data_IF_356340835809
#
_entry.id   IF_356340835809
#
_cell.length_a   1.000
_cell.length_b   1.000
_cell.length_c   1.000
_cell.angle_alpha   90.00
_cell.angle_beta   90.00
_cell.angle_gamma   90.00
#
_symmetry.space_group_name_H-M   'P 1'
#
loop_
_entity.id
_entity.type
_entity.pdbx_description
1 polymer ?
#
# COMPACT_ATOMS: atom_id res chain seq x y z
N UNK A 1 17.66 -21.33 0.45
CA UNK A 1 17.10 -19.65 0.43
C UNK A 1 17.62 -18.78 -0.57
N UNK A 2 17.06 -18.88 -1.96
CA UNK A 2 17.41 -17.93 -3.10
C UNK A 2 17.14 -16.86 -2.64
N UNK A 3 18.04 -15.47 -2.53
CA UNK A 3 17.33 -13.90 -1.79
C UNK A 3 16.68 -13.51 -3.26
N UNK A 4 15.73 -12.99 -2.96
CA UNK A 4 14.80 -12.38 -4.25
C UNK A 4 15.73 -11.12 -3.86
N UNK A 5 16.34 -11.06 -5.58
CA UNK A 5 17.32 -9.72 -5.39
C UNK A 5 16.58 -8.40 -5.54
N UNK A 6 15.12 -8.09 -5.75
CA UNK A 6 13.92 -7.43 -5.35
C UNK A 6 13.50 -6.82 -4.04
N UNK A 7 14.35 -7.21 -3.11
CA UNK A 7 13.66 -7.71 -1.62
C UNK A 7 13.68 -6.22 -0.95
N UNK A 8 14.85 -5.36 -1.15
CA UNK A 8 14.91 -3.98 -1.00
C UNK A 8 13.73 -3.03 -1.35
N UNK A 9 13.27 -3.02 -2.91
CA UNK A 9 11.90 -2.47 -3.22
C UNK A 9 10.50 -3.29 -2.54
N UNK A 10 10.90 -4.31 -2.50
CA UNK A 10 9.71 -4.78 -1.62
C UNK A 10 9.62 -3.94 -0.66
N UNK A 11 10.48 -3.91 0.48
CA UNK A 11 10.46 -3.30 1.74
C UNK A 11 9.86 -1.94 1.68
N UNK A 12 10.69 -1.29 0.74
CA UNK A 12 10.06 0.47 0.52
C UNK A 12 8.72 0.18 -0.05
N UNK A 13 8.62 -0.25 -0.96
CA UNK A 13 7.13 -0.12 -0.93
C UNK A 13 6.40 -0.37 0.29
N UNK A 14 6.84 -1.92 0.59
CA UNK A 14 5.63 -1.89 2.07
C UNK A 14 5.71 -0.11 2.87
N UNK A 15 7.03 -0.24 3.02
CA UNK A 15 6.69 1.04 4.08
C UNK A 15 5.81 2.48 3.46
N UNK A 16 6.01 2.47 1.83
CA UNK A 16 5.46 3.54 1.46
C UNK A 16 3.51 3.26 1.71
N UNK A 17 3.45 1.96 1.34
CA UNK A 17 1.83 1.67 1.88
C UNK A 17 1.67 2.03 3.42
N UNK A 18 2.59 1.61 4.04
CA UNK A 18 2.10 2.03 5.70
C UNK A 18 1.83 3.49 5.96
N UNK A 19 2.56 4.27 5.76
CA UNK A 19 2.60 5.52 6.05
C UNK A 19 1.59 6.23 4.50
N UNK A 20 0.85 5.40 3.94
CA UNK A 20 -0.32 5.78 3.13
C UNK A 20 -1.26 5.68 3.98
N UNK A 21 -1.44 4.19 4.46
CA UNK A 21 -2.97 3.78 5.02
C UNK A 21 -2.40 4.73 6.60
N UNK A 22 -1.74 4.58 6.79
CA UNK A 22 -1.33 6.20 8.39
C UNK A 22 -2.29 6.83 7.99
N UNK A 23 -1.44 7.87 6.78
CA UNK A 23 -1.61 9.43 6.68
C UNK A 23 -4.02 9.31 6.14
N UNK A 24 -3.83 7.96 5.29
CA UNK A 24 -5.29 8.21 5.01
C UNK A 24 -6.47 7.66 6.45
N UNK A 25 -5.49 6.97 7.14
CA UNK A 25 -6.74 6.49 8.70
C UNK A 25 -6.82 7.97 9.91
N UNK A 26 -5.40 9.12 9.23
CA UNK A 26 -5.19 10.06 10.34
C UNK A 26 -6.18 11.07 10.08
N UNK A 27 -6.19 11.28 8.78
CA UNK A 27 -6.82 12.33 7.61
C UNK A 27 -8.46 12.01 7.35
N UNK A 28 -8.80 10.93 7.97
CA UNK A 28 -10.27 9.85 7.89
C UNK A 28 -11.14 9.33 8.83
N UNK A 29 -10.08 9.33 10.18
CA UNK A 29 -10.45 9.12 11.18
C UNK A 29 -10.83 10.65 12.10
N UNK A 30 -10.52 11.63 11.40
CA UNK A 30 -11.07 12.10 11.81
C UNK A 30 -11.79 13.34 11.11
N UNK A 31 -12.33 12.34 9.64
CA UNK A 31 -13.73 13.09 8.97
C UNK A 31 -14.18 12.16 8.56
N UNK A 32 -14.48 10.77 9.56
CA UNK A 32 -15.31 10.03 9.32
C UNK A 32 -16.35 9.43 10.45
N UNK A 33 -17.08 10.84 11.22
CA UNK A 33 -18.33 10.96 11.27
C UNK A 33 -19.05 10.91 10.42
N UNK A 34 -18.45 10.92 8.78
CA UNK A 34 -19.06 11.21 7.57
C UNK A 34 -18.84 10.85 6.54
N UNK A 35 -19.25 9.40 6.26
CA UNK A 35 -20.02 9.02 4.83
C UNK A 35 -19.85 9.07 3.57
N UNK A 36 -18.64 9.52 3.51
CA UNK A 36 -18.20 10.36 2.12
C UNK A 36 -16.64 9.86 1.16
N UNK A 37 -16.09 9.29 2.11
CA UNK A 37 -14.98 9.06 0.99
C UNK A 37 -15.18 8.03 -0.28
N UNK A 38 -15.34 7.98 -0.90
CA UNK A 38 -15.89 7.37 -2.61
C UNK A 38 -14.65 6.01 -2.68
N UNK A 39 -14.78 5.73 -3.80
CA UNK A 39 -14.03 4.42 -4.10
C UNK A 39 -12.30 4.02 -4.17
N UNK A 40 -12.14 5.72 -4.23
CA UNK A 40 -10.45 6.19 -4.42
C UNK A 40 -9.42 5.72 -3.50
N UNK A 41 -9.72 5.85 -1.91
CA UNK A 41 -8.73 5.10 -1.23
C UNK A 41 -8.62 3.71 -1.55
N UNK A 42 -9.78 3.36 -1.62
CA UNK A 42 -9.75 1.20 -2.05
C UNK A 42 -9.51 1.05 -3.14
N UNK A 43 -9.32 1.91 -4.14
CA UNK A 43 -8.46 1.36 -5.56
C UNK A 43 -6.82 1.68 -5.46
N UNK A 44 -6.65 3.15 -4.80
CA UNK A 44 -5.35 3.17 -4.57
C UNK A 44 -4.42 2.01 -3.57
N UNK A 45 -5.29 1.59 -2.41
CA UNK A 45 -4.38 0.46 -1.88
C UNK A 45 -4.50 -0.61 -2.38
N UNK A 46 -5.53 -1.24 -3.07
CA UNK A 46 -5.37 -2.30 -4.02
C UNK A 46 -4.51 -2.83 -5.44
N UNK A 47 -4.39 -0.87 -5.49
CA UNK A 47 -2.93 -1.01 -7.25
C UNK A 47 -1.92 -1.35 -6.42
N UNK A 48 -1.42 -0.93 -5.08
CA UNK A 48 -0.11 -0.57 -4.37
C UNK A 48 0.34 -2.21 -4.01
N UNK A 49 -0.90 -2.85 -3.49
CA UNK A 49 -0.82 -4.55 -2.86
C UNK A 49 -0.52 -5.11 -4.29
N UNK A 50 -0.79 -4.84 -5.65
CA UNK A 50 -0.63 -5.73 -6.78
C UNK A 50 0.74 -5.13 -6.83
N UNK A 51 0.84 -3.83 -6.93
CA UNK A 51 2.30 -3.55 -6.89
C UNK A 51 3.61 -4.40 -6.42
N UNK A 52 2.83 -4.46 -5.30
CA UNK A 52 3.70 -5.88 -4.27
C UNK A 52 3.89 -7.01 -4.65
N UNK A 53 3.05 -7.19 -5.63
CA UNK A 53 2.80 -8.75 -5.58
C UNK A 53 3.65 -8.59 -6.89
N UNK A 54 3.67 -8.26 -7.50
CA UNK A 54 3.80 -8.32 -9.40
C UNK A 54 5.71 -8.36 -8.96
N UNK A 55 6.18 -6.95 -7.95
CA UNK A 55 7.53 -6.87 -7.97
C UNK A 55 8.25 -8.08 -7.36
N UNK A 56 7.30 -8.44 -6.19
CA UNK A 56 7.26 -9.76 -5.69
C UNK A 56 8.06 -11.21 -6.57
N UNK A 57 6.94 -11.45 -7.34
CA UNK A 57 7.13 -12.64 -8.19
C UNK A 57 8.09 -12.51 -9.05
N UNK A 58 8.48 -10.93 -9.97
CA UNK A 58 9.26 -10.74 -10.91
C UNK A 58 10.51 -11.44 -10.03
N UNK A 59 10.78 -10.90 -9.08
CA UNK A 59 12.31 -11.02 -8.08
C UNK A 59 12.72 -12.59 -8.11
N UNK A 60 11.47 -13.24 -7.73
CA UNK A 60 12.02 -14.97 -7.87
C UNK A 60 12.74 -15.35 -9.37
#
# INVERSE_FOLDING_TARGET
MRRNRNMPIVALLSVFLLVFLLVIAFRHIKIYIVFSSGIGPFIMVSLIILLIVFVFFKGR
#
